data_IF_887600678814
#
_entry.id   IF_887600678814
#
_cell.length_a   1.000
_cell.length_b   1.000
_cell.length_c   1.000
_cell.angle_alpha   90.00
_cell.angle_beta   90.00
_cell.angle_gamma   90.00
#
_symmetry.space_group_name_H-M   'P 1'
#
loop_
_entity.id
_entity.type
_entity.pdbx_description
1 polymer ?
#
# COMPACT_ATOMS: atom_id res chain seq x y z
N UNK A 1 7.56 27.31 -2.96
CA UNK A 1 8.65 26.77 -2.30
C UNK A 1 8.86 28.20 -1.09
N UNK A 2 8.53 29.52 -1.11
CA UNK A 2 8.68 30.65 -0.77
C UNK A 2 8.32 30.41 0.78
N UNK A 3 7.08 29.93 0.71
CA UNK A 3 6.36 29.57 2.32
C UNK A 3 6.53 28.68 2.86
N UNK A 4 7.52 27.78 2.62
CA UNK A 4 8.33 26.67 3.44
C UNK A 4 9.46 27.28 4.59
N UNK A 5 9.40 26.60 5.40
CA UNK A 5 9.84 26.74 6.46
C UNK A 5 10.67 25.41 6.51
N UNK A 6 12.22 26.11 6.73
CA UNK A 6 13.40 25.19 6.87
C UNK A 6 13.90 25.36 7.92
N UNK A 7 14.27 24.30 8.74
CA UNK A 7 15.46 24.18 9.93
C UNK A 7 16.48 25.13 9.83
N UNK A 8 17.10 25.26 10.92
CA UNK A 8 18.37 26.36 11.64
C UNK A 8 19.09 25.53 10.58
N UNK A 9 19.33 24.63 9.84
CA UNK A 9 20.49 24.03 9.18
C UNK A 9 19.92 24.07 7.35
N UNK A 10 19.05 24.97 6.81
CA UNK A 10 18.15 25.28 5.70
C UNK A 10 17.79 23.42 5.38
N UNK A 11 17.19 22.57 5.76
CA UNK A 11 16.81 21.38 5.59
C UNK A 11 15.22 21.48 5.95
N UNK A 12 14.47 20.84 5.30
CA UNK A 12 12.97 19.96 5.89
C UNK A 12 13.05 18.69 5.50
N UNK A 13 12.26 18.19 6.98
CA UNK A 13 12.09 16.45 6.70
C UNK A 13 11.35 16.34 5.21
N UNK A 14 11.23 15.11 4.79
CA UNK A 14 10.51 14.39 3.40
C UNK A 14 10.11 13.18 3.90
N UNK A 15 8.59 13.18 4.11
CA UNK A 15 8.00 11.37 4.56
C UNK A 15 8.27 11.47 2.87
N UNK A 16 8.71 10.02 2.87
CA UNK A 16 7.93 9.09 1.19
C UNK A 16 7.26 8.75 1.48
N UNK A 17 6.22 8.38 0.65
CA UNK A 17 4.80 7.36 0.75
C UNK A 17 5.54 6.30 -1.14
N UNK A 18 4.56 5.40 -0.70
CA UNK A 18 4.43 4.55 -1.81
C UNK A 18 2.88 4.80 -2.53
N UNK A 19 2.54 5.38 -3.54
CA UNK A 19 1.45 5.64 -4.00
C UNK A 19 0.38 3.91 -4.29
N UNK A 20 0.93 3.35 -4.40
CA UNK A 20 0.25 1.84 -4.08
C UNK A 20 -0.19 1.68 -3.03
N UNK A 21 -0.09 1.61 -1.87
CA UNK A 21 -0.87 1.44 -0.65
C UNK A 21 -0.04 2.72 0.60
N UNK A 22 -0.14 3.45 0.23
CA UNK A 22 0.05 4.52 1.06
C UNK A 22 1.51 4.62 2.36
N UNK A 23 2.20 3.48 1.84
CA UNK A 23 2.81 2.98 3.33
C UNK A 23 4.62 4.17 2.96
N UNK A 24 3.84 4.23 4.69
CA UNK A 24 5.76 5.21 4.33
C UNK A 24 6.72 4.44 4.15
N UNK A 25 7.81 4.87 3.20
CA UNK A 25 8.73 3.87 2.59
C UNK A 25 10.05 4.02 3.43
N UNK A 26 10.30 6.12 3.50
CA UNK A 26 11.67 6.65 4.17
C UNK A 26 11.29 7.77 4.35
N UNK A 27 11.84 8.31 5.52
CA UNK A 27 12.51 9.74 6.20
C UNK A 27 13.48 10.09 5.53
N UNK A 28 13.65 11.46 4.74
CA UNK A 28 14.84 11.85 4.29
C UNK A 28 14.74 13.45 4.56
N UNK A 29 15.72 14.24 4.52
CA UNK A 29 15.58 15.75 4.65
C UNK A 29 16.28 15.89 2.87
N UNK A 30 15.38 17.38 2.66
CA UNK A 30 15.35 18.05 1.60
C UNK A 30 15.94 19.28 1.60
N UNK A 31 16.98 20.18 1.70
CA UNK A 31 17.20 21.79 1.39
C UNK A 31 16.56 22.25 -0.33
N UNK A 32 16.92 23.42 -0.30
CA UNK A 32 15.75 24.30 -1.22
C UNK A 32 16.62 23.63 -2.97
N UNK A 33 17.69 23.58 -2.55
CA UNK A 33 18.36 22.63 -4.00
C UNK A 33 17.34 21.68 -4.51
N UNK A 34 17.87 20.61 -3.20
CA UNK A 34 17.15 18.65 -3.56
C UNK A 34 15.41 18.83 -3.99
N UNK A 35 15.13 20.34 -3.11
CA UNK A 35 13.24 20.54 -3.28
C UNK A 35 13.20 20.49 -4.73
N UNK A 36 13.97 21.66 -5.55
CA UNK A 36 13.86 22.18 -6.45
C UNK A 36 14.49 20.93 -7.84
N UNK A 37 15.62 20.67 -7.79
CA UNK A 37 15.90 19.47 -8.53
C UNK A 37 14.84 17.94 -8.63
N UNK A 38 14.03 17.95 -7.23
CA UNK A 38 12.92 17.22 -7.39
C UNK A 38 12.05 17.46 -8.18
N UNK A 39 11.44 18.74 -8.22
CA UNK A 39 10.46 19.01 -8.83
C UNK A 39 10.92 18.92 -10.24
N UNK A 40 12.14 19.28 -10.88
CA UNK A 40 12.37 19.68 -11.95
C UNK A 40 12.85 18.19 -12.92
N UNK A 41 12.97 17.27 -12.34
CA UNK A 41 13.22 15.95 -12.82
C UNK A 41 12.04 15.05 -12.41
N UNK A 42 11.11 15.25 -11.40
CA UNK A 42 10.18 14.64 -11.07
C UNK A 42 10.75 13.45 -10.55
N UNK A 43 11.78 13.18 -9.99
CA UNK A 43 12.37 12.41 -9.46
C UNK A 43 13.18 12.50 -7.91
N UNK A 44 13.21 11.60 -6.73
CA UNK A 44 13.67 11.89 -5.59
C UNK A 44 15.21 12.08 -5.62
N UNK A 45 15.62 13.68 -5.08
CA UNK A 45 16.69 14.42 -5.14
C UNK A 45 16.68 14.59 -3.34
N UNK A 46 17.44 13.93 -2.34
CA UNK A 46 17.58 14.74 -0.87
C UNK A 46 18.93 15.20 -0.57
N UNK A 47 19.06 15.56 0.41
CA UNK A 47 20.42 16.29 1.05
C UNK A 47 20.64 15.21 1.96
N UNK A 48 21.87 14.53 1.79
CA UNK A 48 22.57 13.92 2.98
C UNK A 48 23.23 14.46 3.96
N UNK A 49 22.80 14.52 5.69
CA UNK A 49 23.00 15.19 6.08
C UNK A 49 24.82 14.66 6.80
N UNK A 50 24.75 13.95 6.22
CA UNK A 50 26.33 13.13 6.61
C UNK A 50 27.10 13.12 5.85
N UNK A 51 26.54 12.64 4.39
CA UNK A 51 27.62 13.06 3.50
C UNK A 51 27.92 14.80 3.04
N UNK A 52 27.03 15.73 3.68
CA UNK A 52 26.46 17.30 3.74
C UNK A 52 26.83 17.50 1.95
N UNK A 53 25.88 16.58 0.86
CA UNK A 53 25.64 16.66 -0.31
C UNK A 53 24.29 15.98 -0.86
N UNK A 54 24.01 16.22 -2.17
CA UNK A 54 23.03 16.16 -3.11
C UNK A 54 22.96 14.50 -3.29
N UNK A 55 21.55 13.91 -3.08
CA UNK A 55 21.98 12.24 -3.31
C UNK A 55 20.47 12.47 -3.92
N UNK A 56 20.50 11.77 -5.20
CA UNK A 56 18.85 11.13 -6.29
C UNK A 56 18.95 9.65 -5.68
N UNK A 57 17.71 9.22 -4.94
CA UNK A 57 17.67 8.05 -4.78
C UNK A 57 17.31 6.96 -5.94
N UNK A 58 18.11 6.11 -5.89
CA UNK A 58 18.14 5.09 -6.83
C UNK A 58 19.39 5.24 -8.03
N UNK A 59 20.20 6.28 -7.87
CA UNK A 59 21.15 6.52 -8.94
C UNK A 59 22.46 5.44 -9.03
N UNK A 60 22.29 4.95 -7.65
CA UNK A 60 23.53 3.92 -7.63
C UNK A 60 22.47 2.41 -7.98
N UNK A 61 21.48 2.07 -7.47
CA UNK A 61 20.94 0.87 -7.33
C UNK A 61 19.90 0.91 -8.36
N UNK A 62 19.26 1.94 -8.96
CA UNK A 62 18.47 1.48 -10.19
C UNK A 62 16.97 1.46 -9.53
N UNK A 63 16.81 1.69 -8.14
CA UNK A 63 15.89 1.70 -7.10
C UNK A 63 15.32 3.01 -7.49
N UNK A 64 15.02 3.78 -8.44
CA UNK A 64 14.16 5.41 -8.57
C UNK A 64 13.41 5.49 -8.00
N UNK A 65 12.79 6.50 -7.91
CA UNK A 65 11.53 6.85 -7.13
C UNK A 65 10.82 8.20 -7.70
N UNK A 66 9.51 8.01 -8.60
CA UNK A 66 9.56 8.92 -9.72
C UNK A 66 8.21 9.60 -8.77
N UNK A 67 8.33 10.94 -9.03
CA UNK A 67 6.99 11.46 -8.01
C UNK A 67 5.96 11.63 -8.25
N UNK A 68 4.86 11.56 -7.97
CA UNK A 68 3.79 11.86 -8.34
C UNK A 68 2.92 13.16 -7.69
N UNK A 69 3.38 12.96 -6.36
CA UNK A 69 2.94 14.94 -5.78
C UNK A 69 3.61 15.34 -4.18
N UNK A 70 4.10 16.01 -4.53
CA UNK A 70 4.58 16.44 -3.18
C UNK A 70 3.97 17.91 -2.59
N UNK A 71 3.64 17.50 -0.89
CA UNK A 71 2.37 18.33 -0.51
C UNK A 71 3.26 18.64 0.83
N UNK A 72 2.99 19.96 1.29
CA UNK A 72 2.87 20.62 2.68
C UNK A 72 2.55 20.38 3.67
N UNK A 73 2.94 19.99 4.88
CA UNK A 73 1.91 20.38 6.47
C UNK A 73 1.52 21.65 6.36
N UNK A 74 0.57 21.53 7.43
CA UNK A 74 -0.59 22.77 7.35
C UNK A 74 0.65 23.90 8.09
N UNK A 75 1.59 23.68 9.13
CA UNK A 75 2.39 24.83 8.96
C UNK A 75 3.73 25.08 8.44
N UNK A 76 3.78 23.82 7.56
CA UNK A 76 4.80 24.24 5.51
C UNK A 76 5.98 23.78 6.50
N UNK A 77 6.08 23.02 7.59
CA UNK A 77 7.52 22.73 8.12
C UNK A 77 8.17 21.06 7.69
N UNK A 78 6.86 20.42 7.04
CA UNK A 78 7.24 18.99 6.42
C UNK A 78 6.36 18.84 5.42
N UNK A 79 7.16 18.10 4.32
CA UNK A 79 6.45 17.51 3.51
C UNK A 79 6.38 15.95 3.18
N UNK A 80 4.92 15.64 2.76
CA UNK A 80 4.77 14.65 2.00
C UNK A 80 5.56 14.17 0.71
N UNK A 81 5.84 13.14 -0.06
CA UNK A 81 6.46 12.72 -1.06
C UNK A 81 5.93 11.55 -1.68
N UNK A 82 5.10 11.48 -2.34
CA UNK A 82 4.32 10.38 -2.91
C UNK A 82 4.50 9.82 -4.28
N UNK A 83 5.59 8.55 -4.26
CA UNK A 83 5.98 7.89 -5.12
C UNK A 83 5.68 6.91 -5.59
N UNK A 84 5.92 6.68 -7.39
CA UNK A 84 6.01 5.12 -7.77
C UNK A 84 7.59 4.93 -7.75
N UNK A 85 7.86 3.46 -6.93
CA UNK A 85 9.15 3.40 -7.05
C UNK A 85 9.50 1.66 -7.93
N UNK A 86 10.53 2.22 -8.33
CA UNK A 86 11.18 1.01 -9.36
C UNK A 86 11.54 -0.20 -8.64
N UNK A 87 12.05 -0.34 -7.17
CA UNK A 87 12.62 -1.22 -6.40
C UNK A 87 12.04 -1.14 -4.99
N UNK A 88 12.97 -2.09 -4.42
CA UNK A 88 13.02 -1.70 -2.99
C UNK A 88 13.38 -0.12 -2.49
N UNK A 89 12.37 -0.03 -1.55
CA UNK A 89 13.20 1.52 -1.05
C UNK A 89 14.04 1.62 0.10
N UNK A 90 14.52 0.57 1.02
CA UNK A 90 15.47 0.60 1.64
C UNK A 90 16.84 -0.53 0.94
N UNK A 91 17.81 0.00 1.42
CA UNK A 91 19.18 -0.45 0.83
C UNK A 91 19.51 -2.10 1.59
N UNK A 92 18.32 -2.57 2.37
CA UNK A 92 18.37 -3.90 2.88
C UNK A 92 18.11 -4.55 2.03
N UNK A 93 17.41 -3.94 0.49
CA UNK A 93 16.50 -4.90 0.02
C UNK A 93 14.73 -5.28 0.68
N UNK A 94 14.56 -4.13 1.75
CA UNK A 94 13.16 -4.16 2.44
C UNK A 94 12.41 -3.19 1.74
N UNK A 95 11.02 -3.32 1.88
CA UNK A 95 10.06 -2.15 0.62
C UNK A 95 10.00 -0.79 1.51
N UNK A 96 10.25 -0.94 2.59
CA UNK A 96 10.19 0.43 3.36
C UNK A 96 11.71 0.47 4.27
N UNK A 97 11.89 1.15 4.76
CA UNK A 97 12.97 1.58 6.09
C UNK A 97 12.59 1.22 7.46
N UNK A 98 11.02 1.51 7.28
CA UNK A 98 10.33 1.06 8.48
C UNK A 98 9.78 -0.11 8.92
N UNK A 99 10.44 -1.51 8.68
CA UNK A 99 9.81 -2.51 8.71
C UNK A 99 10.25 -3.30 10.11
N UNK A 100 11.04 -2.89 11.21
CA UNK A 100 11.15 -3.10 12.55
C UNK A 100 10.00 -2.22 13.75
N UNK A 101 8.79 -2.80 14.34
CA UNK A 101 8.27 -2.34 15.32
C UNK A 101 9.28 -2.21 16.37
N UNK A 102 9.27 -1.06 17.25
CA UNK A 102 9.95 -0.92 18.73
C UNK A 102 9.32 -1.45 19.56
N UNK A 103 7.75 -0.77 19.28
CA UNK A 103 6.68 -1.00 20.36
C UNK A 103 5.32 -1.29 19.97
N UNK A 104 5.00 -2.20 20.15
CA UNK A 104 3.39 -3.56 20.10
C UNK A 104 2.85 -2.55 21.33
N UNK A 105 1.47 -1.50 21.55
CA UNK A 105 1.09 -1.64 22.64
C UNK A 105 -0.01 -2.92 22.81
N UNK A 106 -1.01 -3.12 24.03
CA UNK A 106 -1.95 -4.13 24.28
C UNK A 106 -2.55 -4.54 23.38
N UNK A 107 -2.94 -3.59 22.55
CA UNK A 107 -4.32 -3.39 21.55
C UNK A 107 -3.35 -4.31 20.12
N UNK A 108 -2.15 -4.89 20.43
CA UNK A 108 -1.65 -5.13 19.30
C UNK A 108 -1.61 -4.44 17.94
N UNK A 109 -0.79 -4.61 17.21
CA UNK A 109 -0.75 -4.26 15.35
C UNK A 109 -2.16 -3.76 15.11
N UNK A 110 -2.37 -2.58 14.75
CA UNK A 110 -3.71 -2.78 13.96
C UNK A 110 -4.15 -3.28 12.49
N UNK A 111 -5.87 -4.03 12.67
CA UNK A 111 -6.39 -5.07 11.60
C UNK A 111 -5.64 -3.91 9.82
N UNK A 112 -5.27 -5.22 8.93
CA UNK A 112 -4.62 -4.51 8.07
C UNK A 112 -5.57 -5.78 6.68
N UNK A 113 -5.88 -5.71 5.91
CA UNK A 113 -6.09 -6.94 5.00
C UNK A 113 -5.06 -7.67 4.60
N UNK A 114 -3.90 -6.53 4.46
CA UNK A 114 -2.44 -7.54 3.87
C UNK A 114 -2.00 -8.30 5.14
N UNK A 115 -2.18 -7.73 6.61
CA UNK A 115 -2.04 -8.59 7.86
C UNK A 115 -2.87 -9.91 7.39
N UNK A 116 -4.08 -9.68 7.39
CA UNK A 116 -4.91 -10.59 7.23
C UNK A 116 -4.15 -11.80 6.17
N UNK A 117 -4.57 -11.01 5.28
CA UNK A 117 -3.35 -12.16 4.23
C UNK A 117 -2.30 -13.22 4.65
N UNK A 118 -1.42 -12.41 5.68
CA UNK A 118 -0.02 -12.44 5.76
C UNK A 118 -0.24 -13.77 6.31
N UNK A 119 -1.25 -13.32 7.44
CA UNK A 119 -1.73 -14.88 8.53
C UNK A 119 -2.16 -16.03 7.72
N UNK A 120 -2.96 -15.40 6.80
CA UNK A 120 -3.68 -16.64 5.94
C UNK A 120 -2.22 -17.52 4.89
N UNK A 121 -1.29 -17.15 4.50
CA UNK A 121 -0.53 -17.49 3.93
C UNK A 121 0.57 -18.39 5.00
N UNK A 122 0.82 -17.71 6.00
CA UNK A 122 1.30 -18.48 7.23
C UNK A 122 0.54 -19.73 7.94
N UNK A 123 -0.58 -19.78 7.82
CA UNK A 123 -1.61 -20.86 8.10
C UNK A 123 -1.52 -21.78 7.00
N UNK A 124 -1.36 -21.61 5.56
CA UNK A 124 -1.30 -22.72 4.33
C UNK A 124 0.01 -23.13 4.64
N UNK A 125 0.68 -23.08 5.22
CA UNK A 125 2.57 -23.41 5.51
C UNK A 125 2.57 -24.27 6.68
N UNK A 126 1.94 -23.79 7.84
CA UNK A 126 2.26 -24.32 8.85
C UNK A 126 1.00 -25.49 9.00
N UNK A 127 -0.54 -25.09 8.98
CA UNK A 127 -1.37 -25.83 8.84
C UNK A 127 -1.72 -26.13 10.47
N UNK A 128 -1.89 -25.12 11.29
CA UNK A 128 -2.20 -25.23 12.53
C UNK A 128 -3.53 -26.26 12.83
N UNK A 129 -3.79 -27.13 14.21
CA UNK A 129 -4.59 -27.81 14.49
C UNK A 129 -5.60 -27.19 14.94
N UNK A 130 -7.11 -27.50 14.83
CA UNK A 130 -8.41 -26.77 15.40
C UNK A 130 -8.78 -25.54 14.32
N UNK A 131 -7.47 -24.76 13.66
CA UNK A 131 -7.92 -23.91 12.49
C UNK A 131 -8.94 -23.97 11.42
N UNK A 132 -9.88 -23.13 11.23
CA UNK A 132 -10.99 -22.91 10.14
C UNK A 132 -10.30 -23.25 9.09
N UNK A 133 -9.30 -22.00 9.28
CA UNK A 133 -8.93 -22.01 7.26
C UNK A 133 -7.77 -23.16 7.58
N UNK A 134 -7.05 -23.62 8.17
CA UNK A 134 -6.47 -25.46 8.12
C UNK A 134 -7.18 -26.28 7.43
N UNK A 135 -8.56 -26.29 7.79
CA UNK A 135 -9.55 -27.21 7.48
C UNK A 135 -9.93 -27.11 5.85
N UNK A 136 -10.26 -25.99 5.60
CA UNK A 136 -10.44 -25.27 4.02
C UNK A 136 -9.04 -25.49 3.23
N UNK A 137 -7.79 -25.31 3.64
CA UNK A 137 -7.01 -26.13 2.34
C UNK A 137 -6.88 -27.62 2.31
N UNK A 138 -6.96 -27.95 3.06
CA UNK A 138 -6.60 -29.71 3.95
C UNK A 138 -7.79 -30.11 2.40
N UNK A 139 -8.78 -29.34 2.59
CA UNK A 139 -9.82 -30.05 2.01
C UNK A 139 -10.06 -29.71 0.28
N UNK A 140 -8.72 -28.49 0.14
CA UNK A 140 -8.60 -28.17 -1.49
C UNK A 140 -9.39 -26.76 -1.99
N UNK A 141 -9.29 -26.91 -3.05
CA UNK A 141 -9.55 -26.16 -4.15
C UNK A 141 -11.32 -26.31 -4.19
N UNK A 142 -12.01 -26.88 -4.48
CA UNK A 142 -13.43 -27.44 -4.08
C UNK A 142 -14.21 -27.13 -2.90
N UNK A 143 -13.57 -27.06 -2.50
CA UNK A 143 -14.36 -26.64 -1.03
C UNK A 143 -14.31 -25.00 -0.85
N UNK A 144 -13.09 -24.75 -1.18
CA UNK A 144 -13.17 -23.05 -0.72
C UNK A 144 -14.28 -22.42 -2.20
N UNK A 145 -13.75 -22.91 -3.24
CA UNK A 145 -14.88 -22.58 -4.34
C UNK A 145 -15.91 -22.77 -3.84
N UNK A 146 -16.64 -23.46 -3.04
CA UNK A 146 -17.83 -23.90 -2.79
C UNK A 146 -18.48 -22.80 -1.92
N UNK A 147 -17.09 -21.95 -0.77
CA UNK A 147 -17.80 -21.27 -0.23
C UNK A 147 -17.68 -19.87 -0.28
N UNK A 148 -17.00 -19.41 -1.34
CA UNK A 148 -16.89 -18.48 -2.38
C UNK A 148 -18.18 -18.14 -2.75
N UNK A 149 -19.34 -19.23 -3.66
CA UNK A 149 -19.88 -19.59 -4.27
C UNK A 149 -21.19 -19.25 -3.42
N UNK A 150 -21.50 -19.87 -1.80
CA UNK A 150 -22.60 -19.96 -0.86
C UNK A 150 -21.76 -18.56 -0.08
N UNK A 151 -21.11 -17.61 0.04
CA UNK A 151 -20.91 -16.17 0.41
C UNK A 151 -21.63 -15.08 -0.67
N UNK A 152 -21.16 -15.40 -1.96
CA UNK A 152 -21.47 -14.65 -2.69
C UNK A 152 -23.31 -14.71 -3.28
N UNK A 153 -23.83 -15.64 -2.42
CA UNK A 153 -25.19 -15.70 -3.10
C UNK A 153 -26.23 -15.02 -1.54
N UNK A 154 -25.48 -15.61 -0.39
CA UNK A 154 -25.86 -14.70 1.00
C UNK A 154 -25.49 -12.85 0.95
N UNK A 155 -24.77 -12.57 0.76
CA UNK A 155 -24.68 -11.39 0.35
C UNK A 155 -26.03 -11.02 -0.52
N UNK A 156 -25.98 -11.49 -1.73
CA UNK A 156 -27.25 -11.08 -2.90
C UNK A 156 -28.49 -10.72 -2.04
N UNK A 157 -28.85 -12.01 -1.22
CA UNK A 157 -29.79 -12.22 -0.08
C UNK A 157 -30.00 -11.34 1.04
N UNK A 158 -29.26 -10.77 1.78
CA UNK A 158 -28.65 -10.13 2.93
C UNK A 158 -28.81 -8.11 2.04
N UNK A 159 -28.47 -8.47 1.48
CA UNK A 159 -28.92 -6.58 0.54
C UNK A 159 -30.29 -6.72 0.10
N UNK A 160 -30.50 -7.81 -0.24
CA UNK A 160 -31.93 -7.30 -1.09
C UNK A 160 -33.15 -7.27 0.16
N UNK A 161 -32.83 -8.14 1.13
CA UNK A 161 -33.49 -8.09 2.31
C UNK A 161 -33.45 -6.31 3.18
N UNK A 162 -32.23 -5.87 2.91
CA UNK A 162 -32.49 -4.63 3.66
C UNK A 162 -31.28 -4.15 4.85
N UNK A 163 -31.11 -5.78 5.21
CA UNK A 163 -30.39 -5.46 6.61
C UNK A 163 -28.86 -5.30 6.16
N UNK A 164 -28.88 -4.19 6.61
CA UNK A 164 -27.41 -3.95 6.15
C UNK A 164 -26.08 -4.55 7.17
N UNK A 165 -26.73 -4.90 8.52
CA UNK A 165 -25.30 -5.80 9.45
C UNK A 165 -25.13 -7.12 8.78
N UNK A 166 -26.20 -7.58 8.48
CA UNK A 166 -25.86 -8.73 7.57
C UNK A 166 -25.15 -8.69 6.51
N UNK A 167 -25.34 -7.73 5.78
CA UNK A 167 -25.08 -7.50 4.18
C UNK A 167 -23.13 -7.21 4.46
N UNK A 168 -23.33 -6.19 6.02
CA UNK A 168 -21.32 -6.23 5.51
C UNK A 168 -20.85 -7.84 6.41
N UNK A 169 -21.78 -8.56 7.37
CA UNK A 169 -20.81 -9.62 7.49
C UNK A 169 -21.23 -10.53 6.39
N UNK A 170 -21.39 -10.57 5.63
CA UNK A 170 -21.59 -11.61 4.12
C UNK A 170 -20.50 -10.84 2.89
N UNK A 171 -20.37 -9.99 3.21
CA UNK A 171 -19.03 -9.10 2.49
C UNK A 171 -17.81 -9.38 3.11
N UNK A 172 -18.17 -9.48 4.60
CA UNK A 172 -16.59 -9.41 4.96
C UNK A 172 -16.23 -11.58 4.82
N UNK A 173 -17.60 -12.27 5.18
CA UNK A 173 -16.93 -13.49 4.80
C UNK A 173 -16.79 -13.47 3.11
N UNK A 174 -17.27 -13.32 2.80
CA UNK A 174 -17.02 -13.40 1.05
C UNK A 174 -15.65 -12.96 0.88
N UNK A 175 -15.55 -11.91 1.56
CA UNK A 175 -13.61 -10.92 1.73
C UNK A 175 -12.76 -12.43 2.33
N UNK A 176 -13.33 -12.82 3.41
CA UNK A 176 -11.86 -13.54 4.07
C UNK A 176 -11.94 -14.98 2.67
N UNK A 177 -13.02 -15.43 2.55
CA UNK A 177 -12.67 -17.06 1.39
C UNK A 177 -11.97 -16.67 -0.28
N UNK A 178 -12.97 -15.26 -0.20
CA UNK A 178 -12.15 -14.86 -1.31
C UNK A 178 -10.10 -14.63 -1.12
N UNK A 179 -9.93 -14.31 -0.09
CA UNK A 179 -8.48 -14.20 0.36
C UNK A 179 -7.92 -15.62 0.65
N UNK A 180 -8.75 -16.67 0.86
CA UNK A 180 -8.13 -18.02 0.94
C UNK A 180 -8.04 -18.27 -0.52
N UNK A 181 -9.10 -18.65 -1.17
CA UNK A 181 -8.59 -18.54 -2.34
C UNK A 181 -7.47 -17.98 -3.12
N UNK A 182 -7.38 -16.86 -3.07
CA UNK A 182 -6.05 -16.19 -3.28
C UNK A 182 -4.73 -16.66 -2.80
N UNK A 183 -5.09 -16.81 -1.39
CA UNK A 183 -3.76 -17.75 -1.07
C UNK A 183 -3.37 -19.08 -1.77
N UNK A 184 -4.32 -20.04 -2.21
CA UNK A 184 -4.33 -21.10 -2.89
C UNK A 184 -3.98 -21.08 -4.25
N UNK A 185 -4.14 -20.06 -4.78
CA UNK A 185 -3.91 -19.95 -6.11
C UNK A 185 -2.35 -19.17 -6.09
N UNK A 186 -1.98 -18.41 -5.05
CA UNK A 186 -0.47 -18.02 -5.32
C UNK A 186 -1.29 -16.44 -5.92
N UNK A 187 -1.69 -15.72 -5.61
CA UNK A 187 -2.60 -14.12 -6.21
C UNK A 187 -2.00 -13.59 -5.22
N UNK A 188 -1.62 -12.36 -5.00
CA UNK A 188 -1.11 -11.50 -4.01
C UNK A 188 -2.31 -10.61 -3.85
N UNK A 189 -2.12 -9.76 -2.94
CA UNK A 189 -2.67 -8.40 -2.49
C UNK A 189 -2.52 -7.52 -4.06
N UNK A 190 -1.27 -7.19 -3.91
CA UNK A 190 -0.71 -6.83 -4.71
C UNK A 190 -1.45 -6.37 -6.41
N UNK A 191 -1.76 -7.85 -6.41
CA UNK A 191 -2.17 -8.31 -7.95
C UNK A 191 -3.50 -7.69 -8.43
N UNK A 192 -4.12 -7.95 -7.08
CA UNK A 192 -5.88 -7.88 -6.97
C UNK A 192 -5.87 -6.23 -7.39
N UNK A 193 -4.76 -5.25 -6.55
CA UNK A 193 -4.94 -3.86 -6.46
C UNK A 193 -4.18 -3.27 -7.67
N UNK A 194 -3.67 -3.89 -8.41
CA UNK A 194 -2.74 -3.59 -10.09
C UNK A 194 -4.07 -3.74 -10.57
N UNK A 195 -5.12 -4.68 -10.49
CA UNK A 195 -6.10 -4.99 -11.58
C UNK A 195 -7.46 -3.60 -10.82
N UNK A 196 -7.08 -3.65 -9.89
CA UNK A 196 -8.54 -2.85 -9.56
C UNK A 196 -8.07 -1.41 -10.09
N UNK A 197 -6.77 -0.70 -9.98
CA UNK A 197 -6.37 0.07 -10.05
C UNK A 197 -6.34 0.77 -11.53
N UNK A 198 -6.14 -0.64 -12.40
CA UNK A 198 -6.22 0.21 -13.65
C UNK A 198 -8.01 0.12 -14.27
N UNK A 199 -9.19 -0.27 -13.45
CA UNK A 199 -9.69 0.24 -13.72
C UNK A 199 -10.29 1.73 -13.30
N UNK A 200 -9.53 1.90 -11.90
CA UNK A 200 -10.09 3.26 -12.12
C UNK A 200 -9.47 4.45 -12.75
N UNK A 201 -8.19 4.00 -13.39
CA UNK A 201 -7.45 4.88 -14.52
C UNK A 201 -8.61 4.48 -15.94
N UNK A 202 -9.07 3.69 -16.23
CA UNK A 202 -10.09 3.54 -17.82
C UNK A 202 -11.01 4.24 -17.36
N UNK A 203 -12.22 4.34 -16.00
CA UNK A 203 -12.52 5.19 -15.94
C UNK A 203 -12.80 7.10 -16.17
N UNK A 204 -11.43 6.92 -16.21
CA UNK A 204 -11.24 8.82 -16.20
C UNK A 204 -11.22 8.68 -17.66
N UNK A 205 -10.15 7.65 -18.81
CA UNK A 205 -10.43 7.75 -19.78
C UNK A 205 -11.94 8.10 -21.26
N UNK A 206 -12.44 6.57 -20.79
CA UNK A 206 -13.81 6.45 -21.22
C UNK A 206 -14.90 7.93 -21.06
N UNK A 207 -14.90 9.06 -19.73
CA UNK A 207 -14.87 10.25 -19.25
C UNK A 207 -14.68 11.15 -20.21
N UNK A 208 -13.19 10.94 -20.73
CA UNK A 208 -12.42 12.20 -21.41
C UNK A 208 -13.04 11.83 -22.84
N UNK A 209 -13.64 10.78 -23.66
CA UNK A 209 -13.62 10.93 -25.06
C UNK A 209 -15.02 11.02 -25.39
N UNK A 210 -15.81 11.27 -24.07
CA UNK A 210 -16.82 12.05 -24.80
C UNK A 210 -17.50 13.48 -24.23
N UNK A 211 -16.58 14.43 -24.81
CA UNK A 211 -17.12 16.07 -24.77
C UNK A 211 -16.38 16.45 -26.41
N UNK A 212 -16.87 16.26 -27.31
CA UNK A 212 -16.98 16.82 -28.44
C UNK A 212 -18.74 17.08 -29.10
N UNK A 213 -19.21 18.66 -29.33
CA UNK A 213 -20.28 18.43 -30.17
C UNK A 213 -20.77 17.99 -31.41
#
# INVERSE_FOLDING_TARGET
MDELKFDSNGLIPAIVTDAADGKVLTLAYMNRESLAISMAEGRTCFWSRSRRCLWRKGESSGNVQHIRSITADCDRDALVVVVDKDGPACHTGAESCFFEPMYIGEAGEPFTVKGLYKLLEGRKETLPEGSYTTYLFQKGLDKILKKVGEESTEVIVAAKGGDKAETIYEIADLMYHVMVLMVEAGISVEDVYKELASRHIIDHKVKQEKMTP
#
